data_IF_715877453107
#
_entry.id   IF_715877453107
#
_cell.length_a   1.000
_cell.length_b   1.000
_cell.length_c   1.000
_cell.angle_alpha   90.00
_cell.angle_beta   90.00
_cell.angle_gamma   90.00
#
_symmetry.space_group_name_H-M   'P 1'
#
loop_
_entity.id
_entity.type
_entity.pdbx_description
1 polymer ?
#
# COMPACT_ATOMS: atom_id res chain seq x y z
N UNK A 1 -0.84 23.76 -20.32
CA UNK A 1 -1.05 22.82 -19.36
C UNK A 1 -0.94 23.24 -17.50
N UNK A 2 -1.99 23.32 -17.18
CA UNK A 2 -2.64 23.33 -15.64
C UNK A 2 -1.73 22.75 -14.53
N UNK A 3 -0.46 23.58 -14.19
CA UNK A 3 0.03 22.67 -13.07
C UNK A 3 -0.47 21.30 -12.29
N UNK A 4 -2.32 21.89 -12.04
CA UNK A 4 -3.09 20.79 -11.35
C UNK A 4 -3.17 19.83 -11.91
N UNK A 5 -3.26 19.94 -13.46
CA UNK A 5 -3.10 18.74 -14.22
C UNK A 5 -1.74 17.65 -14.57
N UNK A 6 -1.18 18.38 -14.39
CA UNK A 6 0.10 17.36 -13.99
C UNK A 6 0.67 16.62 -13.10
N UNK A 7 0.32 17.57 -12.14
CA UNK A 7 0.33 17.07 -10.76
C UNK A 7 -0.25 15.61 -10.15
N UNK A 8 -1.99 15.71 -10.72
CA UNK A 8 -2.41 14.75 -10.98
C UNK A 8 -2.23 13.08 -12.06
N UNK A 9 -1.92 13.80 -12.69
CA UNK A 9 -1.55 12.58 -13.93
C UNK A 9 0.01 11.90 -13.07
N UNK A 10 0.91 12.52 -12.42
CA UNK A 10 1.84 11.95 -11.23
C UNK A 10 1.22 11.18 -10.56
N UNK A 11 0.39 11.23 -9.68
CA UNK A 11 0.19 10.86 -8.57
C UNK A 11 -0.81 9.77 -9.52
N UNK A 12 -1.97 9.91 -10.62
CA UNK A 12 -2.32 8.59 -11.05
C UNK A 12 -1.37 7.52 -12.01
N UNK A 13 -0.43 8.20 -12.02
CA UNK A 13 0.93 6.98 -12.83
C UNK A 13 1.74 6.43 -11.72
N UNK A 14 1.72 6.77 -10.64
CA UNK A 14 2.04 6.08 -9.20
C UNK A 14 0.90 5.43 -8.62
N UNK A 15 -0.28 5.64 -8.89
CA UNK A 15 -1.10 4.84 -7.86
C UNK A 15 -1.04 3.58 -7.59
N UNK A 16 -1.52 3.12 -9.24
CA UNK A 16 -1.15 1.41 -9.06
C UNK A 16 0.08 0.63 -8.16
N UNK A 17 1.23 1.15 -8.29
CA UNK A 17 2.16 0.75 -7.57
C UNK A 17 1.82 0.85 -5.62
N UNK A 18 1.02 1.99 -6.00
CA UNK A 18 0.91 2.80 -4.10
C UNK A 18 0.43 1.79 -3.69
N UNK A 19 -0.82 1.39 -4.40
CA UNK A 19 -1.84 0.14 -3.54
C UNK A 19 -1.33 -0.98 -4.04
N UNK A 20 -0.33 -1.54 -4.59
CA UNK A 20 0.27 -2.94 -4.14
C UNK A 20 1.37 -2.83 -3.22
N UNK A 21 2.03 -2.00 -2.56
CA UNK A 21 2.74 -1.42 -1.29
C UNK A 21 2.05 -1.67 0.05
N UNK A 22 1.03 -0.68 -0.34
CA UNK A 22 -0.17 -0.48 0.80
C UNK A 22 -0.74 -2.14 1.01
N UNK A 23 -1.16 -2.72 -0.13
CA UNK A 23 -1.71 -4.06 0.04
C UNK A 23 -0.74 -5.10 0.56
N UNK A 24 0.37 -4.84 0.35
CA UNK A 24 1.42 -6.15 1.12
C UNK A 24 1.60 -5.50 2.36
N UNK A 25 1.80 -3.87 2.53
CA UNK A 25 1.67 -4.28 4.24
C UNK A 25 0.80 -3.98 5.21
N UNK A 26 -0.31 -4.03 4.86
CA UNK A 26 -1.70 -4.22 5.43
C UNK A 26 -2.34 -5.41 5.49
N UNK A 27 -2.43 -5.83 4.30
CA UNK A 27 -3.31 -7.18 3.84
C UNK A 27 -4.60 -7.50 3.40
N UNK A 28 -4.91 -5.86 3.31
CA UNK A 28 -6.83 -5.55 3.02
C UNK A 28 -6.75 -4.75 1.63
N UNK A 29 -7.55 -5.02 0.99
CA UNK A 29 -7.59 -4.28 -0.34
C UNK A 29 -8.50 -2.90 0.61
N UNK A 30 -9.18 -3.03 0.63
CA UNK A 30 -10.11 -1.94 1.16
C UNK A 30 -8.89 -0.90 2.16
N UNK A 31 -7.99 -1.24 3.53
CA UNK A 31 -7.19 -0.36 3.84
C UNK A 31 -6.07 -0.06 3.18
N UNK A 32 -5.61 -0.75 1.87
CA UNK A 32 -4.66 -0.16 1.17
C UNK A 32 -5.54 1.07 0.00
N UNK A 33 -6.43 0.38 -0.36
CA UNK A 33 -7.54 1.83 -1.33
C UNK A 33 -7.25 2.92 -0.11
N UNK A 34 -7.57 3.09 1.19
CA UNK A 34 -7.59 4.26 2.13
C UNK A 34 -6.89 4.76 2.35
N UNK A 35 -4.99 3.79 2.09
CA UNK A 35 -4.16 4.67 2.48
C UNK A 35 -3.60 5.61 1.33
N UNK A 36 -3.91 4.75 0.22
CA UNK A 36 -3.69 5.53 -0.55
C UNK A 36 -4.48 6.63 -1.39
N UNK A 37 -6.03 7.01 -1.00
CA UNK A 37 -6.89 8.10 -1.16
C UNK A 37 -6.32 9.25 0.29
N UNK A 38 -5.52 8.34 1.39
CA UNK A 38 -5.14 10.11 2.31
C UNK A 38 -3.73 10.16 1.72
N UNK A 39 -2.74 9.27 1.39
CA UNK A 39 -1.91 9.85 0.49
C UNK A 39 -2.46 10.76 -0.33
N UNK A 40 -3.03 10.70 -1.43
CA UNK A 40 -3.36 11.94 -2.31
C UNK A 40 -3.92 13.04 -1.88
N UNK A 41 -4.72 12.94 -0.90
CA UNK A 41 -4.59 14.08 0.08
C UNK A 41 -3.99 15.08 0.74
N UNK A 42 -2.78 14.00 1.03
CA UNK A 42 -1.32 14.65 1.52
C UNK A 42 -0.68 15.15 -0.04
N UNK A 43 -0.54 14.52 -0.71
CA UNK A 43 0.10 14.93 -1.43
C UNK A 43 -0.48 16.25 -2.35
N UNK A 44 -1.91 16.58 -2.45
CA UNK A 44 -2.95 17.29 -2.31
C UNK A 44 -2.43 18.80 -2.01
N UNK A 45 -1.98 18.65 -0.55
CA UNK A 45 -1.80 20.08 0.72
C UNK A 45 -0.87 20.02 0.39
N UNK A 46 0.68 19.22 0.36
CA UNK A 46 2.00 19.23 0.37
C UNK A 46 2.21 20.85 -0.83
N UNK A 47 3.55 21.44 -0.17
CA UNK A 47 3.89 22.62 -1.04
C UNK A 47 5.00 21.60 -1.87
N UNK A 48 4.85 21.45 -2.87
CA UNK A 48 5.24 20.28 -3.79
C UNK A 48 6.36 20.93 -4.72
N UNK A 49 6.62 22.17 -4.82
CA UNK A 49 7.54 22.87 -5.13
C UNK A 49 8.98 22.29 -3.89
N UNK A 50 8.94 22.12 -3.16
CA UNK A 50 10.24 21.29 -2.17
C UNK A 50 10.11 20.01 -2.25
N UNK A 51 9.45 19.35 -3.16
CA UNK A 51 9.64 18.18 -3.10
C UNK A 51 10.43 17.60 -4.45
N UNK A 52 11.81 17.34 -4.13
CA UNK A 52 12.50 16.91 -5.58
C UNK A 52 12.32 15.60 -6.09
N UNK A 53 11.64 14.60 -5.22
CA UNK A 53 11.75 13.35 -5.64
C UNK A 53 10.37 12.77 -5.37
N UNK A 54 9.05 13.08 -6.42
CA UNK A 54 7.75 12.92 -5.95
C UNK A 54 7.70 11.60 -5.94
N UNK A 55 7.89 10.57 -6.32
CA UNK A 55 7.51 9.42 -6.27
C UNK A 55 8.07 8.65 -5.01
N UNK A 56 9.73 9.19 -4.64
CA UNK A 56 9.58 8.98 -2.88
C UNK A 56 9.26 9.21 -1.66
N UNK A 57 8.58 10.65 -2.50
CA UNK A 57 7.84 11.17 -1.14
C UNK A 57 6.56 10.47 -1.11
N UNK A 58 5.44 9.94 -2.46
CA UNK A 58 4.21 9.31 -2.19
C UNK A 58 4.69 8.09 -1.73
N UNK A 59 5.66 7.16 -2.16
CA UNK A 59 6.14 6.06 -0.89
C UNK A 59 6.72 6.49 0.41
N UNK A 60 7.19 7.14 0.56
CA UNK A 60 7.70 7.71 2.27
C UNK A 60 6.69 8.04 3.22
N UNK A 61 4.79 8.97 3.05
CA UNK A 61 4.02 9.08 3.07
C UNK A 61 3.24 8.16 3.13
N UNK A 62 2.93 7.83 2.29
CA UNK A 62 2.10 5.74 1.98
C UNK A 62 2.63 4.88 3.26
N UNK A 63 3.71 4.69 3.36
CA UNK A 63 4.49 3.46 4.16
C UNK A 63 4.21 4.21 5.41
N UNK A 64 4.92 5.46 5.95
CA UNK A 64 4.21 5.98 7.38
C UNK A 64 2.65 6.02 7.80
N UNK A 65 1.64 6.20 6.73
CA UNK A 65 0.33 5.76 6.99
C UNK A 65 -0.09 4.61 7.50
N UNK A 66 0.62 3.65 6.81
CA UNK A 66 0.30 2.15 6.55
C UNK A 66 0.96 1.50 8.11
N UNK A 67 2.25 2.01 8.58
CA UNK A 67 2.69 1.60 10.03
C UNK A 67 2.00 2.72 10.94
N UNK A 68 1.04 3.66 11.04
CA UNK A 68 0.18 4.18 11.74
C UNK A 68 -0.49 3.31 11.86
N UNK A 69 -1.46 2.84 11.17
CA UNK A 69 -2.48 2.12 10.86
C UNK A 69 -2.03 0.52 11.24
N UNK A 70 -1.35 -0.22 11.63
CA UNK A 70 -0.41 -1.41 11.99
C UNK A 70 -0.62 -1.06 13.36
N UNK A 71 0.78 -0.25 13.48
CA UNK A 71 0.33 -0.06 14.97
C UNK A 71 -0.75 0.08 16.11
N UNK A 72 -1.26 1.02 15.46
CA UNK A 72 -3.11 1.19 15.90
C UNK A 72 -3.93 -0.17 16.05
N UNK A 73 -3.91 -0.72 15.03
CA UNK A 73 -4.94 -1.58 14.75
C UNK A 73 -4.25 -2.95 15.73
N UNK A 74 -2.44 -3.46 16.03
CA UNK A 74 -2.15 -3.79 17.23
C UNK A 74 -2.90 -3.66 18.25
N UNK A 75 -2.51 -2.09 18.80
CA UNK A 75 -3.27 -1.43 20.49
C UNK A 75 -4.63 -2.18 19.93
N UNK A 76 -5.42 -2.00 18.75
CA UNK A 76 -6.82 -2.52 18.77
C UNK A 76 -7.27 -4.34 19.06
N UNK A 77 -6.21 -5.00 18.42
CA UNK A 77 -6.07 -6.22 18.38
C UNK A 77 -5.70 -7.18 19.44
N UNK A 78 -5.45 -6.25 20.70
CA UNK A 78 -4.72 -6.99 22.13
C UNK A 78 -6.18 -7.57 22.68
N UNK A 79 -7.64 -7.49 21.66
CA UNK A 79 -8.81 -8.09 22.00
C UNK A 79 -9.14 -8.76 20.44
N UNK A 80 -7.88 -9.57 19.26
CA UNK A 80 -8.94 -10.23 18.18
C UNK A 80 -8.66 -11.35 18.64
N UNK A 81 -9.24 -12.29 18.51
CA UNK A 81 -9.61 -13.63 18.44
C UNK A 81 -10.05 -14.49 17.33
N UNK A 82 -8.76 -14.50 16.69
CA UNK A 82 -9.07 -14.98 15.33
C UNK A 82 -8.05 -15.25 14.24
N UNK A 83 -8.35 -15.80 13.47
CA UNK A 83 -7.13 -16.05 12.08
C UNK A 83 -7.08 -15.28 10.88
N UNK A 84 -6.54 -13.87 11.01
CA UNK A 84 -6.36 -12.89 10.09
C UNK A 84 -6.03 -13.74 8.40
N UNK A 85 -7.05 -13.42 7.50
CA UNK A 85 -6.94 -13.92 6.09
C UNK A 85 -6.66 -12.48 5.46
N UNK A 86 -6.28 -12.46 4.22
CA UNK A 86 -5.40 -11.20 3.17
C UNK A 86 -7.34 -11.54 2.74
N UNK A 87 -6.91 -9.76 2.23
CA UNK A 87 -8.36 -9.79 1.25
C UNK A 87 -7.97 -10.27 -0.11
N UNK A 88 -8.74 -10.98 -1.12
CA UNK A 88 -8.08 -11.09 -2.39
C UNK A 88 -8.50 -9.70 -3.08
N UNK A 89 -7.33 -9.57 -3.56
CA UNK A 89 -7.68 -8.24 -5.01
C UNK A 89 -7.68 -9.14 -6.46
N UNK A 90 -9.17 -8.64 -6.84
CA UNK A 90 -9.66 -9.50 -8.55
C UNK A 90 -8.60 -9.47 -9.39
N UNK A 91 -7.44 -8.46 -9.02
CA UNK A 91 -5.99 -8.62 -10.13
C UNK A 91 -4.77 -8.89 -9.84
N UNK A 92 -5.33 -9.67 -8.57
CA UNK A 92 -3.87 -9.89 -7.75
C UNK A 92 -2.80 -8.38 -7.60
N UNK A 93 -1.84 -9.05 -6.90
CA UNK A 93 -0.52 -8.03 -7.04
C UNK A 93 0.56 -7.56 -8.26
N UNK A 94 -0.28 -6.09 -8.74
CA UNK A 94 0.11 -5.92 -9.89
C UNK A 94 2.01 -6.02 -9.57
N UNK A 95 2.61 -5.75 -9.12
CA UNK A 95 4.12 -5.66 -8.50
C UNK A 95 4.44 -7.38 -8.81
N UNK A 96 3.98 -8.64 -8.82
CA UNK A 96 4.24 -9.99 -8.89
C UNK A 96 5.09 -10.33 -10.55
N UNK A 97 4.87 -9.40 -10.80
CA UNK A 97 5.51 -9.54 -12.61
C UNK A 97 4.34 -10.44 -13.35
N UNK A 98 4.45 -10.85 -14.57
CA UNK A 98 3.38 -11.46 -15.04
C UNK A 98 3.65 -13.03 -15.13
N UNK A 99 2.71 -13.18 -14.27
CA UNK A 99 2.15 -14.72 -13.63
C UNK A 99 1.26 -15.17 -15.07
N UNK A 100 1.53 -16.00 -15.69
CA UNK A 100 0.87 -16.83 -17.09
C UNK A 100 -0.94 -16.82 -16.88
N UNK A 101 -1.45 -16.78 -15.67
CA UNK A 101 -3.14 -16.28 -15.20
C UNK A 101 -2.98 -15.70 -13.76
N UNK A 102 -4.51 -15.23 -13.45
CA UNK A 102 -4.19 -14.21 -12.71
C UNK A 102 -4.86 -14.79 -11.16
N UNK A 103 -5.22 -16.47 -11.20
CA UNK A 103 -5.10 -17.28 -10.19
C UNK A 103 -3.87 -17.71 -9.82
N UNK A 104 -2.92 -17.58 -10.67
CA UNK A 104 -1.67 -17.77 -10.27
C UNK A 104 -0.83 -16.44 -9.39
N UNK A 105 -1.20 -15.03 -9.94
CA UNK A 105 -0.82 -14.04 -8.96
C UNK A 105 -1.37 -13.98 -7.50
N UNK A 106 -2.80 -14.50 -7.72
CA UNK A 106 -3.46 -14.71 -6.23
C UNK A 106 -2.85 -15.44 -5.34
N UNK A 107 -2.63 -16.35 -5.72
CA UNK A 107 -2.01 -18.15 -4.90
C UNK A 107 -0.61 -17.46 -4.40
N UNK A 108 0.15 -16.52 -5.28
CA UNK A 108 1.49 -16.10 -4.67
C UNK A 108 1.31 -14.68 -3.71
N UNK A 109 0.36 -14.05 -4.16
CA UNK A 109 -0.06 -13.23 -3.23
C UNK A 109 -0.71 -13.26 -2.07
N UNK A 110 -1.46 -14.18 -1.26
CA UNK A 110 -2.13 -14.80 -0.65
C UNK A 110 -0.58 -15.34 0.14
N UNK A 111 -0.33 -16.01 -0.43
CA UNK A 111 1.29 -16.83 0.16
C UNK A 111 2.36 -15.91 0.37
N UNK A 112 2.63 -15.06 -0.13
CA UNK A 112 3.25 -13.30 0.44
C UNK A 112 2.59 -13.14 1.38
N UNK A 113 1.28 -12.49 1.95
CA UNK A 113 0.67 -11.86 2.66
C UNK A 113 0.69 -12.68 4.14
N UNK A 114 0.51 -14.19 3.62
CA UNK A 114 0.16 -15.00 4.66
C UNK A 114 1.84 -15.17 5.22
N UNK A 115 2.76 -15.04 4.81
CA UNK A 115 4.50 -14.47 5.13
C UNK A 115 4.35 -13.81 6.27
N UNK A 116 3.50 -12.21 5.78
CA UNK A 116 3.56 -10.98 6.48
C UNK A 116 3.23 -11.04 7.62
N UNK A 117 2.01 -12.15 7.32
CA UNK A 117 1.67 -11.93 9.16
C UNK A 117 2.56 -12.43 10.32
N UNK A 118 3.97 -13.21 9.92
CA UNK A 118 4.92 -13.57 10.81
C UNK A 118 5.64 -12.01 11.00
N UNK A 119 5.57 -11.41 10.71
CA UNK A 119 6.60 -10.17 10.67
C UNK A 119 6.04 -8.71 11.39
N UNK A 120 6.38 -8.27 12.15
CA UNK A 120 6.47 -7.16 12.91
C UNK A 120 5.62 -6.00 11.88
N UNK A 121 5.83 -4.64 11.99
CA UNK A 121 5.11 -3.61 11.38
C UNK A 121 6.53 -2.86 10.46
N UNK A 122 7.74 -2.63 10.90
CA UNK A 122 8.81 -2.05 10.66
C UNK A 122 9.50 -3.13 9.83
N UNK A 123 9.22 -4.54 10.43
CA UNK A 123 9.97 -5.98 9.55
C UNK A 123 9.50 -5.76 7.94
N UNK A 124 8.37 -5.56 7.50
CA UNK A 124 6.98 -5.68 6.30
C UNK A 124 7.60 -4.45 6.10
N UNK A 125 7.80 -3.14 6.49
CA UNK A 125 7.99 -2.12 6.07
C UNK A 125 9.45 -2.10 5.23
N UNK A 126 10.21 -2.95 5.80
CA UNK A 126 11.44 -3.54 5.57
C UNK A 126 11.75 -4.22 3.95
N UNK A 127 10.62 -4.99 3.91
CA UNK A 127 10.40 -6.34 2.97
C UNK A 127 10.17 -5.96 1.85
N UNK A 128 8.98 -4.73 2.12
CA UNK A 128 8.22 -4.02 0.96
C UNK A 128 8.87 -3.05 0.01
#
# INVERSE_FOLDING_TARGET
MPLAAYETDLFENSRGRLEAIAYRLLGSAGDAEDAVQDTYLRWHAADRERIETPEAWLTKVLTNICLNQLTSARVRRETYVGQWLPEPVLAGDRMLGPSDTAEQRESVSLAVLTLMERLTPNERAVYV
#
